data_IF_190349166676
#
_entry.id   IF_190349166676
#
_cell.length_a   1.000
_cell.length_b   1.000
_cell.length_c   1.000
_cell.angle_alpha   90.00
_cell.angle_beta   90.00
_cell.angle_gamma   90.00
#
_symmetry.space_group_name_H-M   'P 1'
#
loop_
_entity.id
_entity.type
_entity.pdbx_description
1 polymer ?
#
# COMPACT_ATOMS: atom_id res chain seq x y z
N UNK A 1 8.58 17.79 11.55
CA UNK A 1 7.44 16.99 10.71
C UNK A 1 8.11 16.14 10.71
N UNK A 2 7.08 14.56 10.30
CA UNK A 2 7.65 13.24 10.07
C UNK A 2 6.36 12.49 9.91
N UNK A 3 6.67 11.24 9.36
CA UNK A 3 5.16 10.31 9.08
C UNK A 3 5.44 9.65 10.43
N UNK A 4 4.63 9.63 11.40
CA UNK A 4 4.33 8.58 11.96
C UNK A 4 3.78 7.26 12.45
N UNK A 5 2.92 7.17 11.25
CA UNK A 5 2.32 5.93 11.13
C UNK A 5 1.91 5.75 9.56
N UNK A 6 1.95 4.44 9.12
CA UNK A 6 1.59 4.18 7.90
C UNK A 6 0.66 2.97 7.85
N UNK A 7 -0.58 3.31 7.81
CA UNK A 7 -1.99 2.05 7.64
C UNK A 7 -1.58 1.58 5.70
N UNK A 8 -1.85 0.35 5.46
CA UNK A 8 -1.97 -0.14 4.11
C UNK A 8 -3.03 -1.46 4.55
N UNK A 9 -3.87 -1.16 3.79
CA UNK A 9 -5.39 -1.58 3.84
C UNK A 9 -5.66 -1.80 2.25
N UNK A 10 -6.17 -3.04 1.28
CA UNK A 10 -6.45 -3.07 -0.28
C UNK A 10 -5.14 -3.41 -0.93
N UNK A 11 -3.90 -3.28 -0.73
CA UNK A 11 -2.75 -2.35 -1.61
C UNK A 11 -1.95 -3.28 -2.13
N UNK A 12 -1.91 -4.08 -3.22
CA UNK A 12 -1.56 -5.53 -3.14
C UNK A 12 -1.06 -6.67 -2.33
N UNK A 13 -0.65 -6.60 -1.60
CA UNK A 13 -0.01 -7.90 -1.00
C UNK A 13 -0.94 -7.99 0.52
N UNK A 14 -1.69 -6.55 1.18
CA UNK A 14 -2.05 -6.52 2.34
C UNK A 14 -3.59 -6.30 2.19
N UNK A 15 -4.54 -7.10 2.63
CA UNK A 15 -5.83 -6.59 2.64
C UNK A 15 -6.82 -6.02 3.82
N UNK A 16 -7.58 -6.18 3.88
CA UNK A 16 -8.07 -5.45 5.09
C UNK A 16 -8.63 -6.31 6.21
N UNK A 17 -8.52 -5.14 7.31
CA UNK A 17 -8.87 -5.45 8.34
C UNK A 17 -7.56 -6.26 9.47
N UNK A 18 -7.39 -7.46 9.59
CA UNK A 18 -6.26 -8.35 9.99
C UNK A 18 -5.27 -8.59 9.52
N UNK A 19 -5.68 -8.42 8.14
CA UNK A 19 -4.54 -8.95 6.96
C UNK A 19 -3.85 -7.37 6.47
N UNK A 20 -4.16 -6.10 6.97
CA UNK A 20 -3.82 -4.90 6.85
C UNK A 20 -2.59 -4.57 8.02
N UNK A 21 -1.56 -3.75 7.07
CA UNK A 21 -0.04 -3.85 7.54
C UNK A 21 -0.37 -2.34 8.66
N UNK A 22 0.04 -2.27 9.73
CA UNK A 22 -0.21 -0.77 10.21
C UNK A 22 2.02 -0.65 10.93
N UNK A 23 2.25 0.52 10.08
CA UNK A 23 3.94 0.86 10.62
C UNK A 23 3.87 1.55 11.43
N UNK A 24 4.47 1.75 12.64
CA UNK A 24 4.41 3.51 13.43
C UNK A 24 6.19 3.44 13.02
N UNK A 25 6.34 4.68 12.98
CA UNK A 25 7.21 5.51 12.64
C UNK A 25 8.28 5.80 13.91
N UNK A 26 9.00 6.13 13.91
CA UNK A 26 10.10 7.29 15.18
C UNK A 26 10.61 8.16 14.24
N UNK A 27 10.97 9.18 14.97
CA UNK A 27 11.95 10.28 14.12
C UNK A 27 12.62 9.86 13.90
N UNK A 28 13.56 10.53 12.70
CA UNK A 28 15.01 9.80 12.45
C UNK A 28 15.07 8.75 11.74
N UNK A 29 16.04 8.09 11.18
CA UNK A 29 16.02 6.59 10.72
C UNK A 29 15.23 5.60 11.22
N UNK A 30 14.36 5.33 10.26
CA UNK A 30 13.74 3.87 10.19
C UNK A 30 14.70 2.73 9.21
N UNK A 31 14.53 1.79 9.19
CA UNK A 31 15.25 0.77 8.47
C UNK A 31 14.49 -0.16 8.32
N UNK A 32 13.63 -0.52 6.97
CA UNK A 32 12.74 -1.29 6.43
C UNK A 32 13.73 -2.92 6.08
N UNK A 33 13.44 -4.34 6.60
CA UNK A 33 14.08 -5.38 6.67
C UNK A 33 13.26 -6.44 7.06
N UNK A 34 13.69 -7.32 6.06
CA UNK A 34 12.75 -8.90 5.84
C UNK A 34 13.38 -9.71 4.61
N UNK A 35 13.10 -10.77 4.18
CA UNK A 35 13.46 -11.65 3.20
C UNK A 35 12.55 -11.14 1.84
N UNK A 36 13.15 -11.63 0.79
CA UNK A 36 12.69 -11.29 -0.18
C UNK A 36 11.12 -11.56 -0.82
N UNK A 37 10.64 -10.75 -1.35
CA UNK A 37 8.94 -10.81 -1.45
C UNK A 37 8.16 -10.31 -0.02
N UNK A 38 8.64 -10.22 0.72
CA UNK A 38 8.20 -9.54 2.42
C UNK A 38 7.28 -8.74 2.50
N UNK A 39 7.42 -8.21 0.91
CA UNK A 39 6.28 -7.00 1.32
C UNK A 39 6.90 -5.41 1.41
N UNK A 40 8.21 -5.38 1.65
CA UNK A 40 8.95 -3.98 1.54
C UNK A 40 8.92 -3.17 0.47
N UNK A 41 8.85 -3.52 -0.73
CA UNK A 41 8.34 -3.18 -2.01
C UNK A 41 7.34 -2.66 -1.68
N UNK A 42 5.80 -2.70 -1.29
CA UNK A 42 4.68 -2.75 -1.08
C UNK A 42 4.68 -1.21 0.09
N UNK A 43 5.27 -1.36 1.27
CA UNK A 43 5.20 -0.66 1.90
C UNK A 43 6.02 1.29 0.92
N UNK A 44 7.12 1.23 0.63
CA UNK A 44 7.94 2.08 -0.23
C UNK A 44 6.69 2.73 -1.52
N UNK A 45 6.06 1.72 -1.68
CA UNK A 45 4.87 2.25 -2.72
C UNK A 45 3.94 2.85 -2.49
N UNK A 46 3.40 2.31 -1.55
CA UNK A 46 2.10 2.91 -0.04
C UNK A 46 2.62 4.16 0.00
N UNK A 47 3.81 4.15 0.33
CA UNK A 47 4.07 5.51 0.59
C UNK A 47 4.35 6.49 -0.08
N UNK A 48 4.38 6.06 -1.45
CA UNK A 48 4.89 6.98 -2.68
C UNK A 48 3.40 7.42 -3.44
N UNK A 49 2.08 6.35 -3.13
CA UNK A 49 0.93 6.52 -3.32
C UNK A 49 0.46 7.71 -2.56
N UNK A 50 0.70 7.80 -1.25
CA UNK A 50 -0.29 8.25 -0.02
C UNK A 50 0.73 10.00 -0.11
N UNK A 51 1.82 9.80 -0.28
CA UNK A 51 2.31 11.21 -0.84
C UNK A 51 2.11 11.95 -1.89
N UNK A 52 1.70 11.69 -3.14
CA UNK A 52 1.10 11.64 -4.39
C UNK A 52 3.37 11.91 -4.99
N UNK A 53 4.09 11.01 -4.45
CA UNK A 53 5.90 11.74 -5.03
C UNK A 53 5.43 11.02 -6.37
N UNK A 54 5.66 11.77 -7.52
CA UNK A 54 5.61 10.65 -8.77
C UNK A 54 7.00 10.43 -9.37
N UNK A 55 6.98 9.71 -9.50
CA UNK A 55 8.06 9.01 -10.23
C UNK A 55 8.38 7.25 -10.86
N UNK A 56 8.55 7.26 -11.80
CA UNK A 56 8.29 5.90 -13.12
C UNK A 56 7.36 5.29 -12.86
N UNK A 57 6.57 4.88 -12.43
CA UNK A 57 5.50 4.08 -12.79
C UNK A 57 4.18 4.16 -11.82
N UNK A 58 3.29 4.72 -13.21
CA UNK A 58 2.13 5.34 -12.70
C UNK A 58 1.19 3.79 -12.82
N UNK A 59 0.79 3.26 -11.16
CA UNK A 59 0.05 2.69 -11.24
C UNK A 59 -1.60 3.33 -11.73
N UNK A 60 -1.66 3.40 -12.78
CA UNK A 60 -3.27 4.27 -13.19
C UNK A 60 -4.44 3.11 -12.98
N UNK A 61 -5.28 3.47 -11.45
CA UNK A 61 -6.10 2.67 -11.19
C UNK A 61 -6.90 3.08 -12.53
N UNK A 62 -6.63 2.10 -13.45
CA UNK A 62 -8.08 1.82 -14.70
C UNK A 62 -9.16 1.52 -14.06
N UNK A 63 -10.60 2.33 -13.40
CA UNK A 63 -11.57 2.02 -13.05
C UNK A 63 -12.24 1.33 -14.36
N UNK A 64 -12.23 -0.10 -14.50
CA UNK A 64 -13.06 -0.58 -15.39
C UNK A 64 -13.66 -1.72 -14.85
N UNK A 65 -12.93 -2.40 -13.85
CA UNK A 65 -13.47 -3.35 -12.85
C UNK A 65 -13.47 -3.09 -11.34
N UNK A 66 -14.29 -3.45 -10.46
CA UNK A 66 -14.03 -3.47 -9.51
C UNK A 66 -14.47 -4.76 -8.75
N UNK A 67 -13.98 -5.96 -7.95
CA UNK A 67 -14.29 -6.81 -7.25
C UNK A 67 -15.40 -6.48 -6.14
N UNK A 68 -16.69 -6.95 -5.91
CA UNK A 68 -17.15 -6.85 -4.85
C UNK A 68 -17.55 -8.10 -3.96
N UNK A 69 -17.16 -8.73 -3.48
CA UNK A 69 -16.78 -10.13 -2.03
C UNK A 69 -18.16 -10.65 -2.01
N UNK A 70 -19.40 -10.25 -2.68
CA UNK A 70 -20.59 -11.17 -3.54
C UNK A 70 -20.34 -12.55 -4.40
N UNK A 71 -19.09 -12.13 -5.02
CA UNK A 71 -18.72 -13.12 -6.11
C UNK A 71 -19.38 -12.65 -7.46
N UNK A 72 -19.60 -11.06 -7.69
CA UNK A 72 -19.83 -10.31 -8.72
C UNK A 72 -19.26 -8.62 -8.90
N UNK A 73 -18.19 -8.81 -10.20
CA UNK A 73 -17.80 -8.00 -10.62
C UNK A 73 -18.33 -6.83 -11.51
N UNK A 74 -18.22 -5.53 -11.45
CA UNK A 74 -19.11 -4.56 -11.46
C UNK A 74 -18.02 -3.72 -12.95
N UNK A 75 -18.76 -3.69 -13.82
CA UNK A 75 -17.76 -3.13 -15.02
C UNK A 75 -18.12 -1.29 -14.78
N UNK A 76 -17.15 -0.49 -15.33
CA UNK A 76 -17.30 0.51 -16.28
C UNK A 76 -17.19 0.36 -17.62
#
# INVERSE_FOLDING_TARGET
>A
MYISELKIENFRLFGEGEKAALLRFRPGLTAIVGENDSGKTVVVDALRFALGTRDQEYFRIVDDRIFVGSGQFYKV
#
